data_IF_385741142806
#
_entry.id   IF_385741142806
#
_cell.length_a   1.000
_cell.length_b   1.000
_cell.length_c   1.000
_cell.angle_alpha   90.00
_cell.angle_beta   90.00
_cell.angle_gamma   90.00
#
_symmetry.space_group_name_H-M   'P 1'
#
loop_
_entity.id
_entity.type
_entity.pdbx_description
1 polymer ?
#
# COMPACT_ATOMS: atom_id res chain seq x y z
N UNK A 1 4.51 5.97 -11.91
CA UNK A 1 5.75 5.48 -11.72
C UNK A 1 6.15 5.16 -12.77
N UNK A 2 8.04 5.64 -13.37
CA UNK A 2 8.60 4.74 -13.98
C UNK A 2 8.77 3.45 -14.32
N UNK A 3 8.56 3.12 -15.61
CA UNK A 3 8.61 1.58 -16.06
C UNK A 3 9.26 1.53 -16.88
N UNK A 4 10.05 0.37 -16.62
CA UNK A 4 11.12 0.56 -18.23
C UNK A 4 10.73 -1.43 -18.98
N UNK A 5 10.60 -0.35 -20.25
CA UNK A 5 9.53 -0.81 -20.87
C UNK A 5 10.36 -1.40 -22.59
N UNK A 6 10.42 -2.21 -23.27
CA UNK A 6 11.02 -2.24 -24.68
C UNK A 6 11.25 -1.04 -25.40
N UNK A 7 10.14 -0.60 -25.51
CA UNK A 7 10.16 1.32 -26.08
C UNK A 7 10.86 2.22 -25.49
N UNK A 8 11.54 1.69 -24.14
CA UNK A 8 12.01 2.92 -23.17
C UNK A 8 11.33 3.32 -22.27
N UNK A 9 11.30 4.11 -21.43
CA UNK A 9 10.82 4.62 -19.87
C UNK A 9 9.14 5.02 -20.47
N UNK A 10 8.27 4.90 -19.39
CA UNK A 10 7.25 5.00 -19.07
C UNK A 10 6.92 5.32 -18.15
N UNK A 11 5.80 6.05 -18.21
CA UNK A 11 4.91 6.61 -16.85
C UNK A 11 4.32 6.43 -16.91
N UNK A 12 3.55 5.28 -15.57
CA UNK A 12 2.23 4.40 -16.09
C UNK A 12 1.93 4.69 -14.56
N UNK A 13 0.23 4.69 -14.43
CA UNK A 13 -0.11 4.45 -12.97
C UNK A 13 -0.24 3.08 -12.85
N UNK A 14 -0.57 3.13 -11.21
CA UNK A 14 -1.04 0.79 -11.26
C UNK A 14 -2.73 1.00 -11.59
N UNK A 15 -3.17 2.32 -10.99
CA UNK A 15 -4.87 2.00 -11.55
C UNK A 15 -5.21 3.39 -12.08
N UNK A 16 -5.94 3.36 -13.37
CA UNK A 16 -6.50 4.29 -14.06
C UNK A 16 -7.86 4.31 -14.96
N UNK A 17 -8.20 5.04 -15.34
CA UNK A 17 -9.39 4.80 -16.07
C UNK A 17 -8.87 5.65 -17.89
N UNK A 18 -9.22 4.82 -18.46
CA UNK A 18 -9.17 5.43 -20.00
C UNK A 18 -9.81 4.68 -21.36
N UNK A 19 -10.51 5.25 -22.13
CA UNK A 19 -11.07 5.09 -23.05
C UNK A 19 -12.24 4.24 -23.00
N UNK A 20 -13.29 4.89 -21.50
CA UNK A 20 -14.44 3.56 -21.11
C UNK A 20 -13.69 2.91 -20.43
N UNK A 21 -12.83 2.46 -20.07
CA UNK A 21 -12.19 1.26 -19.10
C UNK A 21 -11.45 1.32 -18.29
N UNK A 22 -11.42 0.95 -17.03
CA UNK A 22 -10.88 0.55 -16.11
C UNK A 22 -9.16 -0.81 -16.47
N UNK A 23 -8.23 0.19 -15.68
CA UNK A 23 -7.09 -0.34 -16.78
C UNK A 23 -6.48 -0.41 -15.44
N UNK A 24 -5.64 -2.05 -15.26
CA UNK A 24 -4.63 -1.69 -13.81
C UNK A 24 -3.29 -2.65 -14.10
N UNK A 25 -2.16 -2.80 -13.28
CA UNK A 25 -1.55 -3.61 -13.60
C UNK A 25 -1.63 -5.00 -12.74
N UNK A 26 -1.71 -5.86 -13.44
CA UNK A 26 -2.07 -7.40 -12.85
C UNK A 26 -0.64 -7.35 -12.05
N UNK A 27 -0.78 -7.07 -10.65
CA UNK A 27 0.44 -7.50 -9.37
C UNK A 27 0.69 -8.89 -9.28
N UNK A 28 0.02 -9.88 -9.65
CA UNK A 28 0.11 -11.37 -9.42
C UNK A 28 1.29 -11.85 -10.17
N UNK A 29 1.56 -10.63 -11.32
CA UNK A 29 2.43 -11.29 -12.68
C UNK A 29 3.71 -10.82 -12.03
N UNK A 30 3.57 -9.73 -11.31
CA UNK A 30 5.36 -9.17 -10.81
C UNK A 30 5.71 -9.56 -9.89
N UNK A 31 7.02 -9.85 -9.75
CA UNK A 31 8.02 -8.93 -10.85
C UNK A 31 8.29 -9.81 -12.42
N UNK A 32 7.74 -10.79 -12.56
CA UNK A 32 7.98 -11.63 -13.94
C UNK A 32 8.17 -11.21 -15.06
N UNK A 33 6.47 -10.72 -15.29
CA UNK A 33 5.90 -10.07 -16.31
C UNK A 33 5.22 -8.83 -15.92
N UNK A 34 5.22 -7.66 -16.20
CA UNK A 34 4.73 -6.58 -16.75
C UNK A 34 3.16 -6.62 -17.17
N UNK A 35 2.32 -6.92 -17.18
CA UNK A 35 0.81 -6.84 -17.75
C UNK A 35 -0.08 -6.42 -16.87
N UNK A 36 -0.85 -5.36 -17.96
CA UNK A 36 -1.97 -4.61 -18.25
C UNK A 36 -2.74 -4.97 -18.23
N UNK A 37 -4.50 -5.40 -17.52
CA UNK A 37 -5.83 -5.99 -17.65
C UNK A 37 -6.81 -4.31 -17.83
N UNK A 38 -7.67 -4.57 -18.50
CA UNK A 38 -8.95 -3.66 -18.78
C UNK A 38 -10.11 -4.32 -18.81
N UNK A 39 -10.82 -3.77 -18.21
CA UNK A 39 -12.42 -4.09 -18.39
C UNK A 39 -13.24 -3.08 -18.48
N UNK A 40 -14.08 -3.18 -18.94
CA UNK A 40 -15.68 -1.92 -18.66
C UNK A 40 -16.43 -2.82 -18.49
N UNK A 41 -16.77 -3.88 -17.21
CA UNK A 41 -17.51 -4.84 -16.91
C UNK A 41 -17.20 -4.54 -15.41
N UNK A 42 -18.20 -3.79 -14.94
CA UNK A 42 -17.86 -3.58 -13.47
C UNK A 42 -17.86 -4.67 -12.48
N UNK A 43 -18.15 -6.13 -12.55
CA UNK A 43 -18.43 -6.96 -11.98
C UNK A 43 -17.01 -8.04 -11.91
N UNK A 44 -15.99 -7.84 -13.32
CA UNK A 44 -14.89 -8.01 -13.37
C UNK A 44 -14.01 -7.59 -12.64
N UNK A 45 -13.92 -6.16 -12.31
CA UNK A 45 -13.40 -4.96 -11.58
C UNK A 45 -13.43 -5.88 -10.30
N UNK A 46 -14.54 -5.85 -10.26
CA UNK A 46 -15.03 -6.58 -8.48
C UNK A 46 -14.18 -7.78 -8.35
N UNK A 47 -14.17 -8.87 -9.51
CA UNK A 47 -12.97 -9.94 -9.45
C UNK A 47 -12.14 -9.60 -9.16
N UNK A 48 -11.34 -8.67 -10.32
CA UNK A 48 -9.76 -8.15 -9.88
C UNK A 48 -9.29 -7.49 -8.85
N UNK A 49 -10.84 -7.12 -7.99
CA UNK A 49 -10.79 -6.64 -6.46
C UNK A 49 -10.15 -7.90 -5.20
N UNK A 50 -11.12 -8.85 -5.95
CA UNK A 50 -11.61 -10.01 -4.92
C UNK A 50 -10.18 -10.98 -5.05
N UNK A 51 -9.34 -11.04 -6.22
CA UNK A 51 -8.42 -12.14 -6.72
C UNK A 51 -6.85 -11.42 -6.15
N UNK A 52 -7.01 -10.32 -5.66
CA UNK A 52 -5.66 -9.72 -5.63
C UNK A 52 -4.77 -9.29 -7.18
N UNK A 53 -5.59 -8.71 -8.26
CA UNK A 53 -5.09 -8.10 -9.11
C UNK A 53 -4.57 -7.18 -9.01
N UNK A 54 -5.22 -6.13 -8.10
CA UNK A 54 -4.69 -5.14 -8.00
C UNK A 54 -5.19 -5.25 -6.08
N UNK A 55 -3.84 -4.36 -5.58
CA UNK A 55 -3.94 -4.88 -3.93
C UNK A 55 -3.06 -3.59 -3.77
N UNK A 56 -3.58 -3.00 -2.08
CA UNK A 56 -2.94 -1.83 -1.22
C UNK A 56 -4.25 -1.22 -1.44
N UNK A 57 -4.62 -0.78 0.29
CA UNK A 57 -5.46 -0.02 0.45
C UNK A 57 -6.28 1.29 -0.68
N UNK A 58 -5.56 2.11 -0.84
CA UNK A 58 -6.04 3.63 -1.73
C UNK A 58 -5.94 2.72 -3.12
N UNK A 59 -4.86 1.71 -4.01
CA UNK A 59 -5.51 1.41 -5.01
C UNK A 59 -6.42 0.83 -5.12
N UNK A 60 -6.84 -0.20 -3.88
CA UNK A 60 -8.35 -0.61 -4.51
C UNK A 60 -9.32 0.07 -3.83
N UNK A 61 -9.12 1.03 -3.09
CA UNK A 61 -10.44 2.34 -3.23
C UNK A 61 -10.26 3.14 -4.92
N UNK A 62 -9.48 3.18 -5.40
CA UNK A 62 -9.71 3.92 -6.48
C UNK A 62 -10.04 2.74 -7.52
N UNK A 63 -9.86 1.26 -7.55
CA UNK A 63 -10.44 1.13 -8.50
C UNK A 63 -11.95 0.49 -7.96
N UNK A 64 -12.36 0.57 -7.12
CA UNK A 64 -13.50 0.38 -6.44
C UNK A 64 -14.09 1.68 -6.86
N UNK A 65 -14.01 2.68 -6.68
CA UNK A 65 -14.72 3.77 -7.13
C UNK A 65 -15.07 3.71 -8.85
N UNK A 66 -13.58 3.32 -9.35
CA UNK A 66 -13.71 3.15 -11.07
C UNK A 66 -15.11 2.16 -11.16
N UNK A 67 -15.32 0.84 -10.79
CA UNK A 67 -16.03 -0.22 -10.52
C UNK A 67 -17.18 0.08 -10.32
N UNK A 68 -17.60 1.19 -9.54
CA UNK A 68 -19.01 1.79 -9.02
C UNK A 68 -19.45 2.52 -10.14
N UNK A 69 -18.48 3.66 -10.14
CA UNK A 69 -19.15 4.36 -12.04
C UNK A 69 -19.19 3.35 -12.92
N UNK A 70 -18.90 2.68 -13.51
CA UNK A 70 -18.86 1.72 -14.47
C UNK A 70 -20.54 0.79 -14.13
N UNK A 71 -20.59 0.65 -12.75
CA UNK A 71 -22.01 -0.22 -12.48
C UNK A 71 -22.61 0.80 -12.73
N UNK A 72 -23.04 2.07 -12.40
CA UNK A 72 -23.80 2.84 -12.28
C UNK A 72 -24.02 3.48 -14.18
N UNK A 73 -23.31 3.78 -14.70
CA UNK A 73 -23.34 4.26 -16.10
C UNK A 73 -23.53 2.24 -17.24
N UNK A 74 -23.94 1.59 -16.36
CA UNK A 74 -24.55 0.40 -17.39
C UNK A 74 -26.01 0.06 -16.37
N UNK A 75 -26.80 1.13 -15.93
CA UNK A 75 -27.86 1.37 -15.01
C UNK A 75 -28.25 0.29 -14.19
N UNK A 76 -26.93 -0.02 -13.46
CA UNK A 76 -27.31 -0.91 -12.40
C UNK A 76 -27.84 0.08 -10.92
N UNK A 77 -28.71 -0.69 -9.90
CA UNK A 77 -28.97 0.64 -8.73
C UNK A 77 -27.47 0.45 -7.97
N UNK A 78 -27.00 1.92 -7.49
CA UNK A 78 -26.30 2.51 -6.63
C UNK A 78 -25.39 1.74 -5.23
N UNK A 79 -26.81 1.35 -4.94
CA UNK A 79 -26.99 0.47 -3.72
C UNK A 79 -26.38 -0.91 -3.81
N UNK A 80 -27.13 -1.59 -4.58
CA UNK A 80 -26.81 -2.81 -5.05
C UNK A 80 -25.46 -3.47 -5.50
N UNK A 81 -25.16 -2.20 -6.29
CA UNK A 81 -23.84 -1.87 -7.09
C UNK A 81 -22.42 -2.17 -5.68
N UNK A 82 -22.85 -1.12 -4.45
CA UNK A 82 -22.10 -1.02 -3.83
C UNK A 82 -21.62 -2.16 -2.59
N UNK A 83 -23.14 -2.50 -2.22
CA UNK A 83 -23.37 -3.66 -1.77
C UNK A 83 -21.95 -5.04 -2.00
N UNK A 84 -22.37 -4.94 -3.65
CA UNK A 84 -21.43 -6.35 -4.06
C UNK A 84 -20.05 -5.86 -4.61
N UNK A 85 -19.89 -4.31 -4.52
CA UNK A 85 -17.87 -4.26 -4.09
C UNK A 85 -17.43 -4.42 -3.28
N UNK A 86 -18.46 -3.55 -1.66
CA UNK A 86 -17.64 -3.74 -0.56
C UNK A 86 -17.45 -5.22 0.20
N UNK A 87 -18.45 -6.22 -0.44
CA UNK A 87 -18.18 -7.48 -0.35
C UNK A 87 -16.94 -8.15 -1.10
N UNK A 88 -16.22 -7.31 -1.79
CA UNK A 88 -14.76 -7.60 -2.37
C UNK A 88 -14.03 -7.93 -1.68
N UNK A 89 -13.67 -7.07 -0.69
CA UNK A 89 -12.43 -6.96 0.44
C UNK A 89 -13.34 -6.40 1.54
N UNK A 90 -13.82 -7.01 3.19
CA UNK A 90 -14.89 -6.56 3.62
C UNK A 90 -14.22 -6.00 4.88
N UNK A 91 -12.69 -5.46 5.15
CA UNK A 91 -11.93 -5.17 5.91
C UNK A 91 -11.04 -4.17 5.43
N UNK A 92 -11.29 -3.42 3.89
CA UNK A 92 -10.25 -2.54 2.98
C UNK A 92 -11.33 -1.36 3.12
N UNK A 93 -10.87 -0.36 4.44
CA UNK A 93 -11.52 1.03 4.89
C UNK A 93 -11.47 1.58 3.75
N UNK A 94 -9.94 2.26 2.96
CA UNK A 94 -10.42 3.19 1.50
C UNK A 94 -11.18 2.59 0.56
N UNK A 95 -11.69 1.04 0.28
CA UNK A 95 -12.91 0.94 -0.75
C UNK A 95 -14.02 1.19 -0.56
N UNK A 96 -14.57 1.19 1.28
CA UNK A 96 -15.62 1.45 1.74
C UNK A 96 -15.75 2.79 1.52
N UNK A 97 -15.20 3.60 1.83
CA UNK A 97 -14.48 5.28 2.20
C UNK A 97 -15.04 5.50 0.15
N UNK A 98 -14.06 4.97 -0.93
CA UNK A 98 -14.32 5.01 -1.75
C UNK A 98 -16.01 4.71 -2.58
N UNK A 99 -16.88 3.50 -2.27
CA UNK A 99 -17.87 3.48 -2.98
C UNK A 99 -18.50 4.26 -2.29
N UNK A 100 -18.82 4.97 -0.69
CA UNK A 100 -19.53 5.70 -0.52
C UNK A 100 -19.41 7.00 -0.83
N UNK A 101 -18.77 7.58 -1.29
CA UNK A 101 -18.04 9.08 -2.14
C UNK A 101 -18.69 8.86 -3.55
N UNK A 102 -18.99 7.09 -4.03
CA UNK A 102 -19.42 7.37 -5.65
C UNK A 102 -21.22 7.38 -5.62
N UNK A 103 -21.49 6.62 -4.30
CA UNK A 103 -22.92 6.76 -3.99
C UNK A 103 -23.90 8.09 -3.71
N UNK A 104 -23.09 8.61 -2.88
CA UNK A 104 -22.95 10.26 -2.57
C UNK A 104 -22.99 11.07 -3.60
N UNK A 105 -21.89 11.13 -4.59
CA UNK A 105 -22.02 11.70 -6.09
C UNK A 105 -23.22 11.88 -6.86
N UNK A 106 -23.72 10.55 -6.85
CA UNK A 106 -24.95 9.62 -7.79
C UNK A 106 -26.19 10.30 -7.41
N UNK A 107 -26.03 10.29 -6.20
CA UNK A 107 -27.70 10.92 -5.15
C UNK A 107 -27.07 12.38 -5.36
N UNK A 108 -26.02 13.16 -4.99
CA UNK A 108 -26.20 15.12 -5.67
C UNK A 108 -26.57 14.88 -7.10
N UNK A 109 -27.07 14.22 -7.96
CA UNK A 109 -27.19 14.26 -9.49
C UNK A 109 -25.62 14.46 -10.22
N UNK A 110 -24.37 13.83 -9.78
CA UNK A 110 -23.04 14.58 -10.41
C UNK A 110 -22.43 13.45 -11.35
N UNK A 111 -21.57 13.41 -12.19
CA UNK A 111 -21.14 12.95 -12.90
C UNK A 111 -19.99 11.84 -12.21
N UNK A 112 -20.81 10.89 -11.73
CA UNK A 112 -20.08 9.44 -11.13
C UNK A 112 -18.30 9.15 -11.74
N UNK A 113 -18.60 8.95 -12.73
CA UNK A 113 -16.93 8.79 -13.88
C UNK A 113 -16.07 9.82 -13.38
N UNK A 114 -16.35 11.26 -13.05
CA UNK A 114 -15.65 12.53 -12.99
C UNK A 114 -15.68 12.76 -11.22
N UNK A 115 -16.53 11.98 -10.43
CA UNK A 115 -16.19 11.71 -9.09
C UNK A 115 -15.38 10.34 -8.80
N UNK A 116 -15.00 9.33 -9.30
CA UNK A 116 -14.22 8.63 -9.79
C UNK A 116 -12.80 8.86 -9.86
N UNK A 117 -12.50 10.26 -11.21
CA UNK A 117 -11.38 10.68 -11.50
C UNK A 117 -10.76 11.64 -10.30
N UNK A 118 -11.79 12.15 -10.00
CA UNK A 118 -11.30 13.36 -9.18
C UNK A 118 -11.00 12.36 -7.88
N UNK A 119 -11.55 11.36 -7.58
CA UNK A 119 -10.72 10.17 -5.78
C UNK A 119 -9.61 10.08 -6.46
N UNK A 120 -9.13 9.62 -7.74
CA UNK A 120 -7.96 9.08 -7.91
C UNK A 120 -6.80 9.77 -8.06
N UNK A 121 -7.20 10.89 -8.32
CA UNK A 121 -6.69 12.37 -8.53
C UNK A 121 -5.76 12.70 -7.04
N UNK A 122 -6.91 13.44 -6.19
CA UNK A 122 -7.09 13.07 -4.60
C UNK A 122 -5.74 12.65 -3.90
N UNK A 123 -6.01 11.00 -3.85
CA UNK A 123 -5.12 9.85 -3.70
C UNK A 123 -3.76 10.61 -3.91
N UNK A 124 -3.58 10.09 -5.45
CA UNK A 124 -2.08 10.70 -5.76
C UNK A 124 -1.56 12.03 -5.59
N UNK A 125 -1.84 12.89 -5.36
CA UNK A 125 -1.71 14.48 -5.19
C UNK A 125 -1.19 14.33 -3.38
N UNK A 126 -2.02 13.19 -2.66
CA UNK A 126 -2.02 13.01 -0.93
C UNK A 126 -0.33 12.50 -0.43
N UNK A 127 -0.30 11.49 -2.18
CA UNK A 127 0.80 10.32 -1.87
C UNK A 127 2.15 11.78 -2.55
N UNK A 128 1.73 12.15 -3.64
CA UNK A 128 3.04 13.32 -3.60
C UNK A 128 3.53 14.04 -2.84
N UNK A 129 2.16 14.82 -2.11
CA UNK A 129 2.55 15.75 -0.87
C UNK A 129 3.48 14.63 0.06
N UNK A 130 3.14 13.49 0.88
CA UNK A 130 3.72 12.45 2.10
C UNK A 130 5.11 12.76 1.35
N UNK A 131 5.45 12.17 -0.23
CA UNK A 131 6.35 12.32 -0.16
C UNK A 131 7.70 13.45 0.14
N UNK A 132 7.17 14.77 -0.49
CA UNK A 132 7.55 15.79 -0.45
C UNK A 132 7.94 16.01 0.81
N UNK A 133 7.13 15.70 1.91
CA UNK A 133 7.05 16.22 3.30
C UNK A 133 8.68 15.11 3.51
N UNK A 134 8.19 13.70 3.84
CA UNK A 134 9.28 12.88 4.37
C UNK A 134 10.68 12.72 3.29
N UNK A 135 10.64 13.19 1.90
CA UNK A 135 11.89 13.44 1.48
C UNK A 135 13.39 13.98 2.35
N UNK A 136 12.65 15.37 3.22
CA UNK A 136 13.86 15.95 4.14
C UNK A 136 15.12 14.84 4.82
N UNK A 137 13.98 13.77 5.40
CA UNK A 137 14.30 12.73 6.04
C UNK A 137 15.59 11.51 5.82
N UNK A 138 15.56 11.82 4.07
CA UNK A 138 16.74 10.77 3.58
C UNK A 138 17.71 11.61 3.68
N UNK A 139 18.51 11.63 4.09
CA UNK A 139 19.81 12.26 4.06
C UNK A 139 21.28 11.44 2.53
N UNK A 140 21.81 12.51 1.91
CA UNK A 140 22.74 11.42 1.32
C UNK A 140 23.31 10.29 1.68
N UNK A 141 24.05 9.67 0.88
CA UNK A 141 24.61 8.83 1.56
C UNK A 141 23.96 7.40 2.90
N UNK A 142 22.64 7.91 2.81
CA UNK A 142 21.68 7.17 4.07
C UNK A 142 21.26 5.88 3.78
N UNK A 143 21.41 4.69 4.39
CA UNK A 143 20.97 3.42 4.34
C UNK A 143 19.24 3.57 5.32
N UNK A 144 18.46 3.14 4.20
CA UNK A 144 16.81 3.49 4.60
C UNK A 144 16.38 2.06 4.57
N UNK A 145 15.60 1.45 5.52
CA UNK A 145 14.73 0.30 5.43
C UNK A 145 13.55 0.53 5.45
N UNK A 146 12.62 -0.72 4.80
CA UNK A 146 11.35 -0.20 4.44
C UNK A 146 10.62 -2.07 4.65
N UNK A 147 9.29 -1.84 4.94
CA UNK A 147 8.86 -3.49 4.84
C UNK A 147 7.08 -3.39 4.27
N UNK A 148 6.86 -4.87 3.74
CA UNK A 148 5.80 -5.00 2.41
C UNK A 148 6.27 -4.12 1.12
N UNK A 149 4.97 -3.30 0.61
CA UNK A 149 4.61 -2.42 0.00
C UNK A 149 3.76 -1.62 0.10
N UNK A 150 4.12 -0.33 0.16
CA UNK A 150 3.48 0.87 0.51
C UNK A 150 4.00 1.87 -0.75
N UNK A 151 4.22 1.29 -2.56
CA UNK A 151 4.69 2.47 -3.26
C UNK A 151 3.39 2.75 -4.20
N UNK A 152 3.68 2.72 -5.48
CA UNK A 152 2.60 3.07 -6.34
C UNK A 152 1.68 2.40 -6.61
N UNK A 153 2.50 1.23 -7.10
CA UNK A 153 1.69 -0.10 -6.90
C UNK A 153 0.16 -0.47 -5.60
N UNK A 154 0.23 -0.04 -4.55
CA UNK A 154 -0.54 0.22 -3.72
C UNK A 154 -1.52 1.21 -3.49
N UNK A 155 -1.18 2.56 -4.51
CA UNK A 155 -1.72 3.68 -3.88
C UNK A 155 -2.71 4.42 -5.20
N UNK A 156 -1.75 3.61 -6.52
CA UNK A 156 -2.09 4.42 -8.02
C UNK A 156 -0.93 4.95 -8.51
N UNK A 157 -0.34 5.54 -7.73
CA UNK A 157 0.80 6.54 -8.23
C UNK A 157 1.86 6.85 -6.75
N UNK A 158 2.89 7.12 -7.12
CA UNK A 158 4.02 7.46 -5.86
C UNK A 158 4.30 6.79 -4.57
N UNK A 159 3.31 6.32 -3.74
CA UNK A 159 2.95 5.16 -2.70
C UNK A 159 2.90 6.34 -1.56
N UNK A 160 3.26 5.73 -0.12
CA UNK A 160 3.33 6.02 0.48
C UNK A 160 4.46 6.52 1.43
N UNK A 161 4.98 4.83 1.68
CA UNK A 161 6.59 4.86 2.73
C UNK A 161 7.58 4.60 1.69
N UNK A 162 7.04 4.61 -0.05
CA UNK A 162 8.58 4.81 -1.25
C UNK A 162 8.05 6.05 -1.67
N UNK A 163 7.16 7.29 -1.44
CA UNK A 163 6.93 8.59 -2.20
C UNK A 163 8.31 8.77 -1.35
N UNK A 164 8.57 8.82 -0.48
CA UNK A 164 9.75 9.87 0.08
C UNK A 164 11.09 9.43 -0.93
N UNK A 165 11.40 8.24 -0.74
CA UNK A 165 12.63 7.68 -1.53
C UNK A 165 12.41 7.83 -2.61
N UNK A 166 11.03 8.16 -3.58
CA UNK A 166 10.98 8.60 -4.91
C UNK A 166 11.47 10.20 -5.23
N UNK A 167 10.81 10.92 -4.16
CA UNK A 167 11.49 12.33 -4.22
C UNK A 167 12.71 12.57 -4.29
N UNK A 168 13.44 11.99 -2.99
CA UNK A 168 14.71 12.38 -2.77
C UNK A 168 15.50 11.49 -3.97
N UNK A 169 14.46 10.66 -4.54
CA UNK A 169 15.80 10.13 -5.43
C UNK A 169 15.82 11.45 -6.89
N UNK A 170 14.49 11.83 -6.84
CA UNK A 170 14.19 13.09 -8.20
C UNK A 170 15.21 13.89 -7.95
N UNK A 171 15.15 14.91 -6.22
CA UNK A 171 16.35 15.62 -6.15
C UNK A 171 17.46 15.10 -5.96
N UNK A 172 17.99 14.09 -6.48
CA UNK A 172 19.58 13.73 -6.65
C UNK A 172 20.41 13.09 -5.93
N UNK A 173 19.66 12.81 -4.42
CA UNK A 173 20.36 12.13 -3.14
C UNK A 173 20.80 11.08 -3.91
N UNK A 174 21.55 10.49 -3.02
CA UNK A 174 22.46 9.12 -3.10
C UNK A 174 21.53 8.45 -1.76
N UNK A 175 21.21 6.91 -1.67
CA UNK A 175 20.99 6.57 -0.52
C UNK A 175 20.36 5.42 -1.04
N UNK A 176 20.37 3.86 0.00
CA UNK A 176 20.30 2.67 -0.42
C UNK A 176 19.52 1.98 0.52
N UNK A 177 17.98 1.37 0.13
CA UNK A 177 17.25 0.99 0.51
C UNK A 177 17.34 -0.81 1.07
N UNK A 178 16.99 -0.67 2.31
CA UNK A 178 17.06 -2.46 2.44
C UNK A 178 15.30 -2.60 2.51
N UNK A 179 15.16 -3.40 1.35
CA UNK A 179 13.63 -4.38 1.71
C UNK A 179 13.45 -5.53 2.47
N UNK A 180 12.81 -5.40 3.31
CA UNK A 180 11.93 -6.80 3.89
C UNK A 180 11.46 -7.19 3.02
N UNK A 181 11.56 -8.79 2.76
CA UNK A 181 10.76 -9.62 1.73
C UNK A 181 9.42 -10.09 2.18
N UNK A 182 9.23 -9.63 3.54
CA UNK A 182 7.61 -9.43 3.68
C UNK A 182 6.77 -11.10 3.86
N UNK A 183 7.13 -12.00 4.29
CA UNK A 183 6.67 -13.07 4.39
C UNK A 183 5.24 -13.27 4.59
N UNK A 184 4.29 -13.94 5.12
CA UNK A 184 4.04 -14.93 3.73
C UNK A 184 4.16 -14.42 1.85
N UNK A 185 3.58 -13.61 1.43
CA UNK A 185 3.14 -13.54 0.18
C UNK A 185 4.15 -12.46 -0.07
N UNK A 186 5.56 -12.12 0.28
CA UNK A 186 6.76 -11.76 -0.21
C UNK A 186 6.38 -10.14 -1.13
N UNK A 187 5.55 -9.45 -0.35
CA UNK A 187 5.40 -8.08 -1.32
C UNK A 187 6.42 -7.00 -1.51
N UNK A 188 7.38 -6.94 -0.22
CA UNK A 188 8.67 -6.61 -0.41
C UNK A 188 9.48 -7.24 -1.42
N UNK A 189 9.75 -8.30 -1.66
CA UNK A 189 10.65 -8.56 -2.40
C UNK A 189 10.10 -8.78 -3.86
N UNK A 190 8.45 -8.73 -4.31
CA UNK A 190 7.65 -9.16 -5.63
C UNK A 190 7.56 -7.75 -5.81
N UNK A 191 7.27 -6.24 -5.32
CA UNK A 191 6.32 -5.30 -5.33
C UNK A 191 7.59 -4.50 -5.59
N UNK A 192 8.10 -4.13 -3.89
CA UNK A 192 8.63 -3.24 -3.47
C UNK A 192 9.99 -2.97 -4.40
N UNK A 193 10.80 -4.12 -4.11
CA UNK A 193 12.14 -4.19 -4.82
C UNK A 193 12.14 -4.16 -6.46
N UNK A 194 10.59 -4.50 -7.76
CA UNK A 194 10.38 -4.06 -8.68
C UNK A 194 10.43 -2.77 -8.68
N UNK A 195 9.63 -1.86 -7.78
CA UNK A 195 9.04 -0.50 -8.30
C UNK A 195 10.90 -0.05 -7.93
N UNK A 196 11.45 -0.38 -6.92
CA UNK A 196 13.02 0.68 -6.37
C UNK A 196 13.63 0.08 -7.98
N UNK A 197 13.79 -1.21 -8.42
CA UNK A 197 14.28 -1.24 -9.81
C UNK A 197 13.85 -0.72 -11.18
N UNK A 198 12.86 -0.38 -11.26
CA UNK A 198 11.85 0.79 -12.08
C UNK A 198 12.45 2.09 -12.30
N UNK A 199 12.72 2.60 -10.48
CA UNK A 199 13.09 3.87 -10.69
C UNK A 199 14.39 4.23 -10.97
N UNK A 200 15.20 3.08 -10.55
CA UNK A 200 16.25 3.42 -10.53
C UNK A 200 17.12 3.24 -8.95
N UNK A 201 16.80 2.94 -8.07
CA UNK A 201 16.84 3.64 -6.50
C UNK A 201 17.71 1.97 -6.19
N UNK A 202 19.03 1.93 -5.77
CA UNK A 202 19.81 1.56 -5.19
C UNK A 202 19.65 0.21 -3.58
N UNK A 203 19.26 -0.71 -4.13
CA UNK A 203 18.24 -1.90 -2.92
C UNK A 203 18.83 -2.93 -3.05
N UNK A 204 18.75 -3.62 -1.67
CA UNK A 204 18.69 -4.90 -1.56
C UNK A 204 17.45 -5.89 -0.78
N UNK A 205 16.99 -6.90 -1.07
CA UNK A 205 16.45 -7.40 -0.39
C UNK A 205 16.81 -8.56 0.86
N UNK A 206 15.80 -8.36 1.78
CA UNK A 206 17.05 -9.24 3.11
C UNK A 206 15.50 -9.51 3.31
N UNK A 207 16.06 -11.25 4.30
CA UNK A 207 14.97 -11.72 4.86
C UNK A 207 14.54 -11.24 6.14
N UNK A 208 13.35 -11.39 5.79
CA UNK A 208 12.30 -10.40 7.47
C UNK A 208 13.12 -10.67 8.78
N UNK A 209 14.28 -11.99 9.06
CA UNK A 209 14.73 -12.02 10.39
C UNK A 209 16.01 -11.42 10.39
N UNK A 210 16.75 -11.02 9.51
CA UNK A 210 17.75 -10.13 9.05
C UNK A 210 17.72 -8.72 9.49
N UNK A 211 16.37 -7.79 9.60
CA UNK A 211 16.71 -6.41 10.09
C UNK A 211 17.80 -6.38 11.16
N UNK A 212 17.71 -6.84 12.36
CA UNK A 212 18.24 -6.78 13.35
C UNK A 212 19.68 -6.46 12.99
N UNK A 213 20.28 -7.34 11.83
CA UNK A 213 21.86 -7.45 11.47
C UNK A 213 22.36 -6.19 10.65
N UNK A 214 21.19 -5.31 9.59
CA UNK A 214 21.01 -4.45 8.76
C UNK A 214 21.25 -2.95 9.64
N UNK A 215 20.17 -2.98 10.88
CA UNK A 215 20.26 -1.95 11.79
C UNK A 215 21.51 -2.19 12.26
N UNK A 216 21.58 -2.67 12.98
CA UNK A 216 23.55 -2.31 13.81
C UNK A 216 24.40 -2.25 12.78
N UNK A 217 24.34 -1.98 11.15
CA UNK A 217 25.50 -1.99 10.35
C UNK A 217 25.04 -1.18 9.72
N UNK A 218 24.21 -0.15 10.29
CA UNK A 218 23.70 1.60 9.84
C UNK A 218 22.80 1.84 9.46
N UNK A 219 21.95 1.25 9.25
CA UNK A 219 20.70 1.79 9.23
C UNK A 219 20.34 2.74 9.99
N UNK A 220 19.84 4.07 8.84
CA UNK A 220 19.63 5.43 9.57
C UNK A 220 18.37 6.04 9.91
N UNK A 221 17.45 5.14 9.33
CA UNK A 221 15.96 5.59 8.96
C UNK A 221 15.11 3.96 8.68
N UNK A 222 14.14 4.06 8.76
CA UNK A 222 13.45 3.51 9.00
C UNK A 222 11.51 4.09 8.65
N UNK A 223 11.04 3.76 7.31
CA UNK A 223 9.80 4.18 6.84
C UNK A 223 8.99 2.98 6.37
N UNK A 224 7.85 2.84 6.92
CA UNK A 224 6.72 1.50 6.35
C UNK A 224 5.16 2.64 6.39
N UNK A 225 4.22 1.77 5.67
CA UNK A 225 3.17 2.63 5.34
C UNK A 225 2.14 2.18 7.02
N UNK A 226 0.73 2.25 6.41
CA UNK A 226 -0.19 1.89 7.39
C UNK A 226 -1.38 1.48 7.01
N UNK A 227 -1.91 0.32 7.36
CA UNK A 227 -3.55 -0.17 6.88
C UNK A 227 -4.76 0.68 8.08
N UNK A 228 -4.45 0.62 9.18
CA UNK A 228 -5.38 1.78 9.85
C UNK A 228 -4.33 2.24 11.13
N UNK A 229 -4.44 3.46 11.67
CA UNK A 229 -4.12 4.37 12.85
C UNK A 229 -4.94 4.69 13.31
N UNK A 230 -4.66 4.04 15.34
CA UNK A 230 -5.84 4.89 16.08
C UNK A 230 -5.30 5.65 16.29
N UNK A 231 -6.61 6.20 17.22
CA UNK A 231 -6.31 7.79 17.70
C UNK A 231 -4.96 8.10 18.92
N UNK A 232 -5.16 6.87 19.58
CA UNK A 232 -3.98 7.45 20.58
C UNK A 232 -2.37 6.67 19.52
N UNK A 233 -2.28 6.99 18.34
CA UNK A 233 -0.97 6.87 17.48
C UNK A 233 -0.77 5.36 17.09
N UNK A 234 -1.49 3.81 18.05
CA UNK A 234 -0.95 2.54 17.68
C UNK A 234 -1.56 2.54 16.13
N UNK A 235 -0.96 2.06 15.88
CA UNK A 235 -1.33 1.49 14.14
C UNK A 235 -1.19 -0.18 13.59
N UNK A 236 -1.87 -0.75 13.08
CA UNK A 236 -1.55 -1.85 12.71
C UNK A 236 -0.94 -1.36 10.86
N UNK A 237 -0.11 -2.29 10.67
CA UNK A 237 0.20 -2.44 9.03
C UNK A 237 0.57 -4.27 9.29
N UNK A 238 1.08 -4.34 8.09
CA UNK A 238 1.57 -5.80 7.48
C UNK A 238 2.66 -6.40 8.27
N UNK A 239 2.19 -7.71 8.65
CA UNK A 239 2.95 -8.22 10.06
C UNK A 239 4.74 -8.12 9.60
N UNK A 240 5.28 -7.74 10.81
CA UNK A 240 6.89 -7.82 11.19
C UNK A 240 6.57 -6.23 10.85
N UNK A 241 6.00 -5.74 11.18
CA UNK A 241 6.20 -4.42 11.49
C UNK A 241 6.44 -3.53 12.92
N UNK A 242 5.78 -4.73 13.96
CA UNK A 242 6.11 -4.37 15.74
C UNK A 242 7.21 -4.95 15.34
N UNK A 243 8.01 -5.85 14.65
CA UNK A 243 9.23 -6.14 15.01
C UNK A 243 10.26 -5.45 14.96
N UNK A 244 10.23 -4.39 13.18
CA UNK A 244 10.89 -3.26 13.13
C UNK A 244 10.81 -2.43 13.95
N UNK A 245 9.82 -2.03 14.50
CA UNK A 245 9.54 -0.95 15.10
C UNK A 245 10.54 -0.72 16.47
N UNK A 246 10.53 -2.52 16.82
CA UNK A 246 10.91 -2.79 18.58
C UNK A 246 12.67 -2.57 17.97
N UNK A 247 13.19 -2.65 17.02
CA UNK A 247 14.53 -3.00 16.87
C UNK A 247 14.91 -1.81 16.36
N UNK A 248 14.48 -1.22 15.57
CA UNK A 248 14.65 0.51 14.88
C UNK A 248 14.93 1.08 16.75
N UNK A 249 13.82 0.82 17.85
CA UNK A 249 13.73 1.75 19.07
C UNK A 249 14.75 0.90 20.12
N UNK A 250 15.57 -0.02 19.74
CA UNK A 250 16.86 -0.44 20.30
C UNK A 250 18.21 -0.07 19.86
N UNK A 251 18.36 0.34 18.41
CA UNK A 251 19.08 0.77 17.79
C UNK A 251 19.33 1.96 18.19
N UNK A 252 17.94 2.71 18.41
CA UNK A 252 18.08 4.24 18.65
C UNK A 252 18.10 5.05 16.88
N UNK A 253 17.44 4.06 15.71
CA UNK A 253 16.92 4.26 14.46
C UNK A 253 15.10 4.82 14.73
N UNK A 254 15.37 6.35 13.87
CA UNK A 254 14.02 6.74 13.44
C UNK A 254 13.03 5.89 12.86
N UNK A 255 11.62 5.43 13.30
CA UNK A 255 10.66 5.21 12.82
C UNK A 255 9.68 6.05 12.65
N UNK A 256 9.46 6.34 11.27
CA UNK A 256 8.32 6.92 10.75
C UNK A 256 7.59 5.93 9.80
N UNK A 257 5.94 6.39 9.78
CA UNK A 257 4.82 6.04 8.96
C UNK A 257 4.58 6.38 8.21
N UNK A 258 4.48 6.44 7.32
CA UNK A 258 3.79 7.66 5.81
C UNK A 258 2.88 6.75 5.32
N UNK A 259 1.69 7.72 5.61
CA UNK A 259 -0.07 7.50 5.62
C UNK A 259 -0.73 8.62 5.08
N UNK A 260 -1.98 8.75 4.61
CA UNK A 260 -2.67 9.72 4.68
C UNK A 260 -3.42 9.80 5.91
N UNK A 261 -4.39 11.25 6.28
CA UNK A 261 -4.68 11.33 7.44
C UNK A 261 -5.98 10.63 6.91
N UNK A 262 -6.90 10.31 6.06
CA UNK A 262 -7.82 9.24 6.14
C UNK A 262 -7.41 7.66 6.44
N UNK A 263 -5.95 7.56 7.07
CA UNK A 263 -6.00 6.71 7.46
C UNK A 263 -5.78 6.49 9.02
N UNK A 264 -6.20 7.41 9.79
CA UNK A 264 -5.93 7.38 10.76
C UNK A 264 -8.08 7.40 11.20
N UNK A 265 -8.08 6.54 12.33
CA UNK A 265 -9.68 5.99 12.45
C UNK A 265 -9.74 6.66 13.96
N UNK A 266 -10.42 7.62 13.58
CA UNK A 266 -10.92 7.89 15.34
C UNK A 266 -12.11 7.42 16.11
N UNK A 267 -12.50 6.93 15.39
CA UNK A 267 -13.44 5.40 16.32
C UNK A 267 -12.75 4.47 17.02
N UNK A 268 -11.19 4.16 16.69
CA UNK A 268 -10.47 3.06 17.34
C UNK A 268 -9.73 4.16 17.89
N UNK A 269 -9.78 3.89 19.35
CA UNK A 269 -9.21 4.34 20.51
C UNK A 269 -7.48 3.94 20.62
N UNK A 270 -7.43 2.96 20.46
CA UNK A 270 -6.09 2.25 20.54
C UNK A 270 -6.21 0.85 19.39
N UNK A 271 -4.87 0.59 19.09
CA UNK A 271 -4.72 -0.70 18.69
C UNK A 271 -5.48 -2.08 19.00
N UNK A 272 -5.78 -1.88 20.17
CA UNK A 272 -7.05 -3.29 20.53
C UNK A 272 -7.99 -2.92 20.21
N UNK A 273 -8.76 -2.30 19.16
CA UNK A 273 -9.61 -1.72 18.19
C UNK A 273 -9.53 -2.39 16.87
N UNK A 274 -8.77 -2.06 16.35
CA UNK A 274 -8.04 -2.69 14.77
C UNK A 274 -8.31 -4.19 14.99
N UNK A 275 -9.60 -4.52 14.21
CA UNK A 275 -9.32 -6.33 13.33
C UNK A 275 -8.03 -6.81 13.17
N UNK A 276 -7.53 -7.76 13.71
CA UNK A 276 -6.53 -8.50 12.82
C UNK A 276 -6.79 -9.66 11.92
N UNK A 277 -6.81 -9.47 10.47
CA UNK A 277 -7.14 -10.81 9.52
C UNK A 277 -6.07 -11.84 9.94
N UNK A 278 -6.47 -12.96 10.03
CA UNK A 278 -6.24 -14.27 9.84
C UNK A 278 -6.26 -14.81 8.47
N UNK A 279 -5.35 -15.27 7.71
CA UNK A 279 -5.28 -15.54 6.58
C UNK A 279 -5.44 -17.19 6.17
N UNK A 280 -5.51 -17.63 5.10
CA UNK A 280 -5.31 -19.22 4.98
C UNK A 280 -3.52 -19.78 5.73
N UNK A 281 -3.63 -20.84 6.27
CA UNK A 281 -2.52 -21.34 6.27
C UNK A 281 -1.72 -22.05 5.27
N UNK A 282 -2.19 -22.26 3.96
CA UNK A 282 -1.80 -22.33 2.35
C UNK A 282 -0.60 -21.33 2.59
N UNK A 283 -0.99 -20.08 2.72
CA UNK A 283 -0.07 -18.97 2.33
C UNK A 283 1.39 -18.82 2.87
N UNK A 284 1.30 -19.07 4.64
CA UNK A 284 2.69 -19.75 5.09
C UNK A 284 3.48 -21.15 4.86
N UNK A 285 2.43 -22.07 4.40
CA UNK A 285 2.93 -23.37 4.09
C UNK A 285 3.10 -23.47 2.53
N UNK A 286 3.19 -22.75 1.99
CA UNK A 286 3.30 -22.94 0.54
C UNK A 286 3.84 -21.79 -0.02
N UNK A 287 4.76 -22.66 -1.09
CA UNK A 287 5.83 -21.14 -2.03
C UNK A 287 4.79 -21.29 -3.62
N UNK A 288 3.37 -20.57 -4.04
CA UNK A 288 3.11 -20.32 -5.41
C UNK A 288 2.32 -21.95 -4.90
N UNK A 289 2.95 -23.18 -5.97
CA UNK A 289 2.16 -24.67 -5.80
C UNK A 289 2.72 -25.38 -5.29
N UNK A 290 3.80 -24.89 -4.58
CA UNK A 290 4.43 -25.76 -4.37
C UNK A 290 4.88 -25.78 -2.45
N UNK A 291 4.19 -26.65 -1.92
CA UNK A 291 4.38 -27.09 -0.64
C UNK A 291 5.59 -26.73 0.18
N UNK A 292 5.98 -26.06 1.02
CA UNK A 292 7.59 -26.05 2.45
C UNK A 292 6.87 -26.68 3.29
N UNK A 293 5.87 -27.24 3.89
CA UNK A 293 5.59 -27.40 5.48
C UNK A 293 5.26 -28.93 5.21
N UNK A 294 5.65 -29.75 6.55
CA UNK A 294 5.09 -31.35 6.65
C UNK A 294 3.34 -31.02 6.20
N UNK A 295 2.75 -32.36 5.98
CA UNK A 295 1.43 -32.41 6.28
C UNK A 295 0.87 -32.68 7.42
N UNK A 296 -0.24 -32.02 8.14
CA UNK A 296 -0.62 -32.07 8.67
C UNK A 296 -0.08 -30.35 9.95
N UNK A 297 0.96 -30.16 9.85
CA UNK A 297 1.57 -29.25 10.75
C UNK A 297 0.72 -27.78 10.20
N UNK A 298 -0.09 -27.50 11.28
CA UNK A 298 -0.91 -26.51 11.93
C UNK A 298 0.16 -25.03 11.28
N UNK A 299 -0.44 -23.80 10.45
CA UNK A 299 0.04 -22.64 10.50
C UNK A 299 -1.00 -21.09 11.28
N UNK A 300 -0.27 -20.63 11.89
CA UNK A 300 -0.86 -19.16 12.06
C UNK A 300 -0.26 -18.13 11.39
N UNK A 301 -1.30 -17.38 10.67
CA UNK A 301 -1.20 -16.81 9.73
C UNK A 301 -1.98 -15.38 10.00
N UNK A 302 -1.83 -13.93 10.78
CA UNK A 302 -2.06 -13.18 10.99
C UNK A 302 -1.60 -11.85 9.70
N UNK A 303 -2.54 -11.84 9.42
CA UNK A 303 -1.71 -10.97 7.93
C UNK A 303 -0.58 -9.28 8.60
N UNK A 304 -1.67 -8.77 9.56
CA UNK A 304 -1.02 -7.59 10.05
C UNK A 304 -0.47 -7.52 11.28
N UNK A 305 0.20 -7.24 12.09
CA UNK A 305 0.41 -6.46 13.54
C UNK A 305 0.16 -5.04 13.96
N UNK A 306 0.17 -5.17 15.15
CA UNK A 306 -0.18 -4.02 16.02
C UNK A 306 0.93 -3.31 16.56
N UNK A 307 1.15 -1.89 15.52
CA UNK A 307 2.52 -1.70 16.47
C UNK A 307 2.19 -0.21 17.10
N UNK A 308 2.57 -0.41 19.03
CA UNK A 308 2.26 0.83 19.82
C UNK A 308 3.04 2.20 19.30
N UNK A 309 2.05 3.68 19.18
CA UNK A 309 2.26 4.32 18.39
C UNK A 309 3.84 5.18 19.30
N UNK A 310 3.90 4.67 20.53
CA UNK A 310 4.99 5.37 21.77
C UNK A 310 6.59 4.51 21.39
N UNK A 311 6.84 3.79 19.65
CA UNK A 311 7.35 3.26 19.08
C UNK A 311 8.04 4.11 17.79
N UNK A 312 7.11 4.89 17.05
CA UNK A 312 6.56 5.60 16.13
C UNK A 312 7.64 7.24 16.84
N UNK A 313 8.66 7.56 15.76
CA UNK A 313 9.00 9.22 15.37
C UNK A 313 7.77 9.95 15.42
N UNK A 314 7.23 9.35 13.66
CA UNK A 314 6.85 10.71 13.55
C UNK A 314 5.34 9.99 12.54
N UNK A 315 4.16 10.56 12.25
CA UNK A 315 3.53 10.23 10.75
C UNK A 315 3.72 11.03 9.76
N UNK A 316 4.12 10.38 8.84
CA UNK A 316 4.38 11.58 7.25
C UNK A 316 3.03 11.24 6.69
N UNK A 317 2.39 13.12 6.70
CA UNK A 317 1.05 12.90 5.65
C UNK A 317 1.48 13.76 5.36
N UNK A 318 -0.18 14.10 4.24
CA UNK A 318 0.28 15.15 3.01
C UNK A 318 -0.15 16.90 3.70
N UNK A 319 -0.49 17.12 4.98
CA UNK A 319 -0.28 17.97 5.85
C UNK A 319 1.21 18.50 6.41
N UNK A 320 2.50 16.97 6.49
CA UNK A 320 3.24 17.61 7.21
C UNK A 320 3.85 16.37 7.80
N UNK A 321 4.75 16.19 8.97
CA UNK A 321 5.23 15.51 9.76
C UNK A 321 4.43 15.64 10.82
N UNK A 322 3.88 14.90 11.55
CA UNK A 322 2.85 14.95 12.98
C UNK A 322 3.75 13.89 14.07
N UNK A 323 4.00 14.61 15.28
CA UNK A 323 4.61 13.73 16.55
C UNK A 323 3.25 12.62 16.62
N UNK A 324 3.74 11.48 17.14
CA UNK A 324 3.24 10.49 18.18
C UNK A 324 2.01 10.87 19.04
N UNK A 325 0.86 10.76 18.66
CA UNK A 325 0.26 11.69 20.03
C UNK A 325 -0.57 12.63 19.98
N UNK A 326 -0.21 13.48 19.15
CA UNK A 326 -0.69 14.68 18.08
C UNK A 326 -2.17 15.03 18.00
#
# INVERSE_FOLDING_TARGET
>A
MKVKVASGVQDIRAVWFENGRLKLIDQRKLPLSLEIVETADWRRAVEMIRDMTVRGAPAIGIAAAYAMALAVRTGEEPKAAALCVKAARPTAYDLFYAVDRIVDAFAAGDDVLRAADAYAEEIVEKCLAIGRHGASLIADGMKVMTHCNAGALATGDWGTALAPMRVAHAEGRRFFVYVSETRPRLQGMQLTAWELLQEGIEHAIIPDSASACYMRDGVGLVITGADRIAANGDFANKIGTLDKAILARHFGIPFYVAAPISTFDPNAADGSAIPIECRAEEEMTCLGAQRLAPFGSRALNPAFDVTPGSLVTGFITESGIIPPGG
#
